data_IF_744779248859
#
_entry.id   IF_744779248859
#
_cell.length_a   1.000
_cell.length_b   1.000
_cell.length_c   1.000
_cell.angle_alpha   90.00
_cell.angle_beta   90.00
_cell.angle_gamma   90.00
#
_symmetry.space_group_name_H-M   'P 1'
#
loop_
_entity.id
_entity.type
_entity.pdbx_description
1 polymer ?
#
# COMPACT_ATOMS: atom_id res chain seq x y z
N UNK A 1 1.00 10.06 59.73
CA UNK A 1 0.44 8.59 59.97
C UNK A 1 -0.87 8.44 59.13
N UNK A 2 -0.95 7.96 58.11
CA UNK A 2 -2.65 7.12 57.75
C UNK A 2 -2.20 6.25 56.40
N UNK A 3 -2.13 5.48 56.36
CA UNK A 3 -2.21 4.20 55.21
C UNK A 3 -2.94 3.93 54.90
N UNK A 4 -2.90 4.19 53.12
CA UNK A 4 -4.05 4.05 51.89
C UNK A 4 -4.23 2.39 52.06
N UNK A 5 -5.14 1.89 52.17
CA UNK A 5 -5.96 0.88 52.45
C UNK A 5 -6.37 -0.14 51.52
N UNK A 6 -5.53 0.17 50.52
CA UNK A 6 -5.96 -1.24 49.21
C UNK A 6 -4.55 -1.96 48.41
N UNK A 7 -4.48 -3.03 49.04
CA UNK A 7 -3.30 -4.07 48.17
C UNK A 7 -3.71 -4.70 47.37
N UNK A 8 -2.95 -5.56 46.64
CA UNK A 8 -2.36 -6.24 45.38
C UNK A 8 -3.74 -6.98 44.78
N UNK A 9 -4.11 -7.03 43.81
CA UNK A 9 -4.61 -8.65 42.95
C UNK A 9 -6.37 -8.43 43.40
N UNK A 10 -7.03 -7.89 42.00
CA UNK A 10 -8.45 -8.28 41.74
C UNK A 10 -8.29 -8.26 39.79
N UNK A 11 -8.97 -9.39 39.55
CA UNK A 11 -8.88 -9.61 37.78
C UNK A 11 -10.03 -8.84 37.95
N UNK A 12 -10.87 -8.22 36.78
CA UNK A 12 -11.85 -7.70 36.60
C UNK A 12 -13.12 -8.34 35.80
N UNK A 13 -12.61 -9.78 35.61
CA UNK A 13 -13.38 -10.87 34.78
C UNK A 13 -13.67 -12.23 35.28
N UNK A 14 -14.53 -12.14 36.17
CA UNK A 14 -15.39 -13.15 36.78
C UNK A 14 -16.82 -12.94 36.94
N UNK A 15 -17.48 -14.02 35.62
CA UNK A 15 -18.91 -13.88 36.13
C UNK A 15 -19.79 -14.61 36.83
N UNK A 16 -20.65 -14.38 37.21
CA UNK A 16 -21.94 -14.91 37.87
C UNK A 16 -22.83 -13.64 38.16
N UNK A 17 -24.16 -14.07 37.65
CA UNK A 17 -25.54 -14.72 37.71
C UNK A 17 -26.12 -14.09 38.35
N UNK A 18 -27.78 -13.94 38.16
CA UNK A 18 -29.25 -13.98 38.21
C UNK A 18 -29.80 -12.26 38.33
N UNK A 19 -30.97 -11.96 37.38
CA UNK A 19 -31.94 -10.63 37.49
C UNK A 19 -32.68 -10.65 38.19
N UNK A 20 -33.87 -10.34 37.82
CA UNK A 20 -34.54 -9.52 36.68
C UNK A 20 -35.15 -8.13 37.50
N UNK A 21 -34.95 -7.08 36.38
CA UNK A 21 -36.52 -6.12 35.96
C UNK A 21 -36.37 -5.76 34.79
N UNK A 22 -37.26 -4.84 34.00
CA UNK A 22 -37.73 -3.33 33.55
C UNK A 22 -36.94 -2.56 32.65
N UNK A 23 -37.93 -2.29 31.67
CA UNK A 23 -38.24 -1.49 30.46
C UNK A 23 -37.46 -0.60 29.80
N UNK A 24 -37.31 -0.96 28.56
CA UNK A 24 -37.87 -0.10 27.45
C UNK A 24 -37.23 -0.02 26.19
N UNK A 25 -37.93 -0.30 25.24
CA UNK A 25 -37.40 -0.54 23.74
C UNK A 25 -37.00 0.72 23.03
N UNK A 26 -36.26 0.16 21.92
CA UNK A 26 -35.98 1.62 21.36
C UNK A 26 -35.32 0.18 20.35
N UNK A 27 -35.58 0.20 18.97
CA UNK A 27 -34.88 -0.23 17.56
C UNK A 27 -34.55 -1.66 17.66
N UNK A 28 -35.64 -2.61 16.93
CA UNK A 28 -34.76 -3.81 16.31
C UNK A 28 -34.54 -3.46 14.71
N UNK A 29 -33.45 -3.55 14.81
CA UNK A 29 -32.67 -3.50 13.16
C UNK A 29 -32.66 -5.57 12.84
N UNK A 30 -33.39 -5.63 12.23
CA UNK A 30 -33.70 -6.94 11.11
C UNK A 30 -32.38 -7.51 10.49
N UNK A 31 -31.83 -8.50 11.25
CA UNK A 31 -30.53 -8.94 10.64
C UNK A 31 -31.42 -9.85 9.98
N UNK A 32 -31.12 -10.19 8.27
CA UNK A 32 -31.26 -11.39 7.15
C UNK A 32 -30.30 -12.50 7.73
N UNK A 33 -31.30 -13.19 8.39
CA UNK A 33 -30.56 -14.76 8.38
C UNK A 33 -30.18 -15.44 7.11
N UNK A 34 -28.66 -14.96 6.36
CA UNK A 34 -28.15 -16.02 5.81
C UNK A 34 -27.30 -17.29 5.83
N UNK A 35 -28.27 -18.33 5.76
CA UNK A 35 -28.27 -19.30 6.12
C UNK A 35 -27.15 -20.12 5.24
N UNK A 36 -25.83 -19.44 5.72
CA UNK A 36 -24.69 -19.80 4.44
C UNK A 36 -23.85 -20.78 5.68
N UNK A 37 -23.78 -22.15 5.99
CA UNK A 37 -22.94 -23.15 6.47
C UNK A 37 -21.96 -23.35 5.56
N UNK A 38 -20.47 -22.42 5.28
CA UNK A 38 -19.49 -22.59 5.32
C UNK A 38 -18.91 -22.26 6.74
N UNK A 39 -18.13 -23.36 6.79
CA UNK A 39 -17.91 -23.34 8.07
C UNK A 39 -16.25 -22.98 7.70
N UNK A 40 -15.61 -21.95 8.59
CA UNK A 40 -14.23 -21.93 8.47
C UNK A 40 -13.30 -23.00 8.74
N UNK A 41 -11.90 -22.46 7.83
CA UNK A 41 -10.83 -23.81 7.91
C UNK A 41 -10.32 -24.20 9.61
N UNK A 42 -10.41 -23.26 10.29
CA UNK A 42 -10.24 -23.40 11.58
C UNK A 42 -11.03 -23.85 12.65
N UNK A 43 -12.26 -24.47 12.78
CA UNK A 43 -13.09 -25.26 13.38
C UNK A 43 -12.37 -26.81 13.24
N UNK A 44 -12.05 -27.13 14.53
CA UNK A 44 -11.90 -28.44 14.76
C UNK A 44 -12.84 -29.75 14.82
N UNK A 45 -13.54 -30.15 14.11
CA UNK A 45 -14.87 -31.01 13.99
C UNK A 45 -13.95 -32.58 13.75
N UNK A 46 -13.39 -33.13 15.22
CA UNK A 46 -12.71 -34.39 15.15
C UNK A 46 -13.81 -35.34 16.09
N UNK A 47 -15.18 -35.91 14.78
CA UNK A 47 -15.46 -37.04 16.05
C UNK A 47 -14.92 -38.41 16.09
N UNK A 48 -14.53 -38.39 17.19
CA UNK A 48 -13.31 -39.55 17.77
C UNK A 48 -14.12 -40.68 17.54
N UNK A 49 -12.91 -41.32 16.40
CA UNK A 49 -13.10 -43.12 16.14
C UNK A 49 -12.06 -43.34 16.42
N UNK A 50 -11.72 -44.27 17.64
CA UNK A 50 -10.56 -45.07 18.00
C UNK A 50 -10.06 -45.83 17.20
N UNK A 51 -8.50 -46.24 16.81
CA UNK A 51 -8.05 -47.06 16.64
C UNK A 51 -7.25 -47.53 15.17
N UNK A 52 -6.39 -46.63 14.71
CA UNK A 52 -5.57 -47.42 13.71
C UNK A 52 -3.66 -46.12 13.86
N UNK A 53 -2.64 -47.31 14.32
CA UNK A 53 -1.22 -46.88 14.45
C UNK A 53 -1.01 -46.63 13.66
N UNK A 54 -0.22 -46.04 12.84
CA UNK A 54 0.80 -46.11 11.46
C UNK A 54 2.34 -45.34 11.81
N UNK A 55 3.20 -46.27 11.91
CA UNK A 55 4.60 -46.12 12.02
C UNK A 55 5.05 -46.08 11.04
N UNK A 56 5.96 -44.78 10.48
CA UNK A 56 6.98 -44.76 9.54
C UNK A 56 8.26 -44.71 10.68
N UNK A 57 9.33 -45.28 9.44
CA UNK A 57 10.51 -45.74 10.07
C UNK A 57 11.66 -45.09 10.37
N UNK A 58 11.77 -43.41 10.61
CA UNK A 58 12.91 -42.83 11.19
C UNK A 58 12.86 -43.22 12.78
N UNK A 59 13.17 -43.53 13.43
CA UNK A 59 13.37 -43.70 14.75
C UNK A 59 14.03 -42.16 15.66
N UNK A 60 13.24 -41.64 16.33
CA UNK A 60 13.55 -40.65 17.14
C UNK A 60 12.77 -40.93 18.41
N UNK A 61 13.19 -41.68 19.40
CA UNK A 61 12.47 -41.77 20.54
C UNK A 61 12.17 -40.98 21.23
N UNK A 62 11.17 -40.21 21.42
CA UNK A 62 10.59 -39.07 22.28
C UNK A 62 8.83 -39.10 22.25
N UNK A 63 8.71 -39.44 23.52
CA UNK A 63 7.44 -39.44 24.37
C UNK A 63 7.30 -37.95 24.76
N UNK A 64 6.79 -37.04 23.26
CA UNK A 64 6.49 -36.01 23.73
C UNK A 64 5.55 -35.58 22.54
N UNK A 65 4.41 -35.92 22.46
CA UNK A 65 3.33 -36.05 21.24
C UNK A 65 2.18 -35.00 21.53
N UNK A 66 2.87 -33.02 22.16
CA UNK A 66 2.25 -32.23 22.32
C UNK A 66 1.43 -31.20 21.12
N UNK A 67 0.46 -30.93 20.65
CA UNK A 67 -0.16 -30.19 19.27
C UNK A 67 1.02 -29.00 19.26
N UNK A 68 0.94 -28.65 18.04
CA UNK A 68 1.54 -27.69 17.40
C UNK A 68 1.84 -26.28 18.16
N UNK A 69 0.37 -25.48 19.00
CA UNK A 69 -0.15 -24.85 19.74
C UNK A 69 0.71 -24.92 21.04
N UNK A 70 1.57 -25.93 21.77
CA UNK A 70 1.98 -25.66 22.66
C UNK A 70 3.23 -24.68 22.88
N UNK A 71 3.14 -24.08 23.74
CA UNK A 71 4.23 -22.44 24.10
C UNK A 71 5.60 -23.98 24.52
N UNK A 72 6.38 -24.20 23.41
CA UNK A 72 8.00 -24.02 23.60
C UNK A 72 8.60 -23.50 25.11
N UNK A 73 8.21 -23.72 25.98
CA UNK A 73 8.71 -23.73 27.09
C UNK A 73 10.60 -23.62 27.47
N UNK A 74 11.13 -22.86 27.25
CA UNK A 74 12.38 -23.13 27.12
C UNK A 74 13.20 -23.77 28.24
N UNK A 75 14.01 -24.92 27.88
CA UNK A 75 14.36 -25.76 29.09
C UNK A 75 15.25 -24.77 30.32
N UNK A 76 15.94 -23.69 29.87
CA UNK A 76 16.07 -22.95 30.97
C UNK A 76 16.07 -21.47 30.81
N UNK A 77 14.66 -20.96 31.56
CA UNK A 77 14.23 -19.69 31.23
C UNK A 77 14.96 -18.39 31.71
N UNK A 78 15.86 -18.56 32.63
CA UNK A 78 16.94 -17.86 33.15
C UNK A 78 18.19 -18.01 32.11
N UNK A 79 18.50 -18.24 31.45
CA UNK A 79 19.63 -18.55 29.93
C UNK A 79 19.62 -17.58 29.03
N UNK A 80 18.27 -17.16 28.70
CA UNK A 80 17.77 -16.44 27.59
C UNK A 80 16.89 -14.83 27.78
N UNK A 81 18.49 -14.17 26.87
CA UNK A 81 17.79 -12.47 27.47
C UNK A 81 15.92 -12.41 26.94
N UNK A 82 15.70 -11.42 27.91
CA UNK A 82 14.36 -11.31 27.84
C UNK A 82 13.50 -11.07 26.59
N UNK A 83 14.16 -10.58 25.23
CA UNK A 83 13.50 -10.13 23.97
C UNK A 83 14.10 -11.48 22.98
N UNK A 84 14.86 -12.49 23.59
CA UNK A 84 14.43 -13.77 22.96
C UNK A 84 13.53 -14.09 22.49
N UNK A 85 13.16 -13.83 21.04
CA UNK A 85 11.79 -14.14 20.40
C UNK A 85 12.57 -15.74 19.65
N UNK A 86 11.70 -16.66 20.33
CA UNK A 86 11.98 -18.26 19.68
C UNK A 86 11.89 -18.10 18.24
N UNK A 87 11.91 -17.49 17.41
CA UNK A 87 11.89 -17.25 16.02
C UNK A 87 10.37 -17.32 15.44
N UNK A 88 9.50 -16.79 16.73
CA UNK A 88 8.02 -16.06 16.40
C UNK A 88 8.09 -15.00 15.63
N UNK A 89 7.05 -14.95 14.85
CA UNK A 89 7.03 -13.49 14.05
C UNK A 89 6.46 -12.74 15.08
N UNK A 90 6.44 -11.65 15.37
CA UNK A 90 5.45 -10.50 16.00
C UNK A 90 4.95 -9.63 15.15
N UNK A 91 3.62 -9.30 15.63
CA UNK A 91 3.05 -8.55 14.54
C UNK A 91 3.54 -6.90 15.06
N UNK A 92 3.34 -6.09 14.00
CA UNK A 92 3.71 -4.82 13.69
C UNK A 92 2.35 -3.87 13.19
N UNK A 93 2.40 -2.74 14.18
CA UNK A 93 1.10 -1.98 13.50
C UNK A 93 2.02 -0.14 13.77
N UNK A 94 1.22 0.59 12.95
CA UNK A 94 1.30 1.84 13.25
C UNK A 94 0.00 2.59 13.37
N UNK A 95 0.26 3.77 13.64
CA UNK A 95 -1.20 4.71 13.89
C UNK A 95 -2.03 4.90 12.87
N UNK A 96 -3.42 4.52 13.79
CA UNK A 96 -4.21 4.52 12.82
C UNK A 96 -4.58 6.33 12.15
N UNK A 97 -4.47 6.09 11.03
CA UNK A 97 -5.11 7.54 10.29
C UNK A 97 -6.33 7.33 9.78
N UNK A 98 -7.36 8.09 9.50
CA UNK A 98 -8.72 8.81 9.02
C UNK A 98 -8.26 9.32 7.55
N UNK A 99 -8.65 8.92 6.64
CA UNK A 99 -8.27 9.82 5.34
C UNK A 99 -8.98 11.11 5.95
N UNK A 100 -8.59 12.75 5.31
CA UNK A 100 -8.66 13.64 5.60
C UNK A 100 -10.21 14.28 5.32
N UNK A 101 -10.81 13.50 4.34
CA UNK A 101 -12.27 14.04 3.67
C UNK A 101 -13.43 13.60 4.81
N UNK A 102 -12.70 12.58 5.69
CA UNK A 102 -13.99 12.43 7.11
C UNK A 102 -13.34 13.37 8.72
N UNK A 103 -12.13 14.17 8.12
CA UNK A 103 -11.84 14.93 9.56
C UNK A 103 -11.64 16.17 9.24
N UNK A 104 -12.34 16.89 10.11
CA UNK A 104 -12.36 18.62 9.92
C UNK A 104 -10.90 18.69 10.59
N UNK A 105 -9.68 18.13 10.00
CA UNK A 105 -8.48 18.84 10.36
C UNK A 105 -8.03 19.69 8.87
N UNK A 106 -7.98 20.27 9.41
CA UNK A 106 -7.02 21.29 7.74
C UNK A 106 -5.61 21.04 7.80
N UNK A 107 -5.51 20.04 7.81
CA UNK A 107 -3.65 19.35 7.58
C UNK A 107 -3.15 20.23 5.96
N UNK A 108 -2.32 20.20 6.71
CA UNK A 108 -1.03 20.62 4.85
C UNK A 108 0.04 20.17 4.71
N UNK A 109 0.68 19.75 4.10
CA UNK A 109 2.34 19.10 4.46
C UNK A 109 2.90 20.05 4.73
N UNK A 110 3.75 20.39 6.20
CA UNK A 110 4.92 21.37 6.19
C UNK A 110 6.07 21.71 4.78
N UNK A 111 5.82 23.06 4.57
CA UNK A 111 7.26 23.48 3.90
C UNK A 111 8.45 24.20 4.27
N UNK A 112 9.18 23.43 4.30
CA UNK A 112 10.57 23.90 4.82
C UNK A 112 10.82 24.46 3.49
N UNK A 113 12.06 25.89 3.16
CA UNK A 113 12.39 26.51 2.38
C UNK A 113 13.72 25.76 2.13
N UNK A 114 14.27 25.34 0.90
CA UNK A 114 15.40 24.92 -0.03
C UNK A 114 16.00 25.31 -0.50
N UNK A 115 17.12 25.51 -0.94
CA UNK A 115 17.73 25.94 -2.10
C UNK A 115 17.59 24.63 -3.37
N UNK A 116 18.15 25.48 -4.80
CA UNK A 116 17.96 24.24 -5.68
C UNK A 116 19.11 23.22 -5.65
N UNK A 117 19.91 23.41 -5.09
CA UNK A 117 21.31 22.46 -5.01
C UNK A 117 21.09 21.79 -3.54
N UNK A 118 19.47 21.97 -2.78
CA UNK A 118 19.51 21.20 -1.85
C UNK A 118 18.79 20.22 -2.13
N UNK A 119 18.02 20.67 -2.68
CA UNK A 119 16.28 20.18 -3.53
C UNK A 119 17.28 18.65 -4.44
N UNK A 120 18.06 19.33 -5.40
CA UNK A 120 18.50 18.02 -6.46
C UNK A 120 19.56 17.08 -5.62
N UNK A 121 20.17 17.43 -4.86
CA UNK A 121 21.12 16.39 -3.81
C UNK A 121 20.16 15.63 -3.13
N UNK A 122 18.99 16.22 -2.58
CA UNK A 122 17.90 15.57 -1.73
C UNK A 122 17.12 14.45 -2.84
N UNK A 123 16.78 15.04 -3.81
CA UNK A 123 16.29 14.19 -5.01
C UNK A 123 16.97 12.76 -4.94
N UNK A 124 18.31 13.65 -5.14
CA UNK A 124 19.09 12.24 -5.72
C UNK A 124 19.59 11.20 -4.74
N UNK A 125 19.79 11.71 -3.22
CA UNK A 125 19.81 10.86 -1.96
C UNK A 125 18.72 9.70 -1.74
N UNK A 126 17.28 10.07 -2.16
CA UNK A 126 16.34 9.84 -1.51
C UNK A 126 16.02 8.31 -2.93
N UNK A 127 16.32 8.43 -4.17
CA UNK A 127 16.16 8.03 -5.17
C UNK A 127 16.09 6.54 -5.51
N UNK A 128 16.99 6.35 -4.48
CA UNK A 128 17.95 4.65 -4.24
C UNK A 128 17.00 4.08 -3.48
N UNK A 129 15.76 5.28 -2.65
CA UNK A 129 15.19 3.69 -1.20
C UNK A 129 14.02 3.67 -2.12
N UNK A 130 13.47 2.26 -1.54
CA UNK A 130 12.57 1.32 -1.82
C UNK A 130 11.17 2.35 -1.82
N UNK A 131 11.25 3.11 -0.23
CA UNK A 131 9.84 3.60 0.21
C UNK A 131 9.69 5.14 -0.92
N UNK A 132 11.07 5.56 -1.37
CA UNK A 132 10.73 6.61 -2.69
C UNK A 132 10.58 6.55 -4.16
N UNK A 133 10.79 4.82 -4.52
CA UNK A 133 10.53 4.92 -5.77
C UNK A 133 9.69 4.78 -6.93
N UNK A 134 8.52 4.41 -6.36
CA UNK A 134 7.31 4.55 -6.45
C UNK A 134 6.04 5.69 -6.26
N UNK A 135 6.72 6.54 -5.69
CA UNK A 135 6.00 7.54 -5.79
C UNK A 135 6.16 8.74 -7.37
N UNK A 136 4.74 9.52 -6.87
CA UNK A 136 4.80 10.69 -7.88
C UNK A 136 5.53 11.75 -7.50
N UNK A 137 5.30 12.64 -8.93
CA UNK A 137 6.11 14.37 -8.91
C UNK A 137 5.62 14.94 -7.96
N UNK A 138 4.13 14.54 -7.73
CA UNK A 138 3.64 15.71 -6.70
C UNK A 138 3.83 14.90 -4.99
N UNK A 139 3.95 13.82 -4.98
CA UNK A 139 4.05 13.02 -3.62
C UNK A 139 5.52 13.32 -3.17
N UNK A 140 6.46 13.34 -4.49
CA UNK A 140 7.74 13.39 -4.23
C UNK A 140 8.17 14.96 -3.67
N UNK A 141 6.90 15.73 -4.35
CA UNK A 141 7.29 17.43 -4.02
C UNK A 141 6.62 17.18 -2.62
N UNK A 142 5.80 17.01 -2.12
CA UNK A 142 5.50 17.24 -0.92
C UNK A 142 6.51 16.47 0.48
N UNK A 143 6.78 15.93 -0.32
CA UNK A 143 7.87 14.94 0.58
C UNK A 143 9.16 15.89 0.57
N UNK A 144 9.63 16.24 -0.05
CA UNK A 144 11.07 16.89 -0.07
C UNK A 144 10.53 18.18 0.44
N UNK A 145 9.41 18.69 0.45
CA UNK A 145 9.00 19.93 0.94
C UNK A 145 9.06 19.79 2.28
N UNK A 146 8.84 18.75 3.52
CA UNK A 146 8.29 18.31 4.60
C UNK A 146 9.68 18.29 5.05
N UNK A 147 10.73 17.56 4.63
CA UNK A 147 12.15 17.37 5.02
C UNK A 147 12.20 18.89 5.91
N UNK A 148 12.45 18.49 7.44
CA UNK A 148 13.42 20.04 7.99
C UNK A 148 14.95 19.97 8.22
N UNK A 149 15.32 20.57 8.36
CA UNK A 149 17.18 20.53 8.31
C UNK A 149 17.47 20.77 10.02
N UNK A 150 17.83 19.58 10.39
CA UNK A 150 18.75 19.57 11.50
C UNK A 150 20.13 19.30 11.70
N UNK A 151 20.59 20.68 12.49
CA UNK A 151 22.08 20.49 12.41
C UNK A 151 22.58 19.94 14.01
N UNK A 152 23.61 19.21 13.33
CA UNK A 152 24.33 18.18 14.58
C UNK A 152 25.94 18.64 14.94
N UNK A 153 25.85 20.10 16.05
CA UNK A 153 27.26 20.66 15.93
C UNK A 153 27.98 20.16 16.29
N UNK A 154 28.06 19.01 17.66
CA UNK A 154 29.20 18.25 18.04
C UNK A 154 29.51 17.04 17.66
N UNK A 155 30.81 16.95 17.68
CA UNK A 155 31.28 15.00 17.76
C UNK A 155 30.79 14.08 18.68
N UNK A 156 30.18 12.86 18.11
CA UNK A 156 29.59 12.27 19.05
C UNK A 156 28.35 12.36 19.65
N UNK A 157 27.44 12.96 19.03
CA UNK A 157 26.25 13.47 19.02
C UNK A 157 25.27 11.94 18.61
N UNK A 158 24.51 11.41 19.61
CA UNK A 158 23.98 10.44 19.11
C UNK A 158 22.50 11.05 18.92
N UNK A 159 22.20 10.73 17.53
CA UNK A 159 21.09 10.86 16.67
C UNK A 159 19.68 9.82 16.81
N UNK A 160 20.24 8.86 16.80
CA UNK A 160 19.21 7.37 17.00
C UNK A 160 19.87 6.54 18.26
N UNK A 161 19.24 6.19 18.91
CA UNK A 161 19.36 4.98 19.73
C UNK A 161 19.05 4.07 19.81
N UNK A 162 20.12 2.52 19.46
CA UNK A 162 19.03 1.06 18.96
C UNK A 162 18.59 1.07 20.56
N UNK A 163 16.91 0.25 19.92
CA UNK A 163 15.93 0.25 21.07
C UNK A 163 14.64 1.05 21.08
N UNK A 164 14.81 2.28 20.64
CA UNK A 164 14.22 3.10 21.01
C UNK A 164 12.73 3.19 20.26
N UNK A 165 11.64 4.30 20.24
CA UNK A 165 10.88 3.89 19.41
C UNK A 165 11.35 5.27 18.07
N UNK A 166 11.21 4.47 16.88
CA UNK A 166 12.09 5.34 15.87
C UNK A 166 10.62 6.21 14.74
N UNK A 167 10.93 7.68 15.12
CA UNK A 167 9.78 8.48 14.74
C UNK A 167 10.00 9.10 12.99
N UNK A 168 11.34 9.34 13.12
CA UNK A 168 12.32 9.76 11.69
C UNK A 168 12.96 9.13 10.56
N UNK A 169 12.68 9.55 9.71
CA UNK A 169 13.84 9.28 8.51
C UNK A 169 14.82 9.92 8.56
N UNK A 170 16.24 9.94 8.44
CA UNK A 170 17.02 10.84 7.76
C UNK A 170 18.20 10.88 6.59
N UNK A 171 18.33 12.00 6.30
CA UNK A 171 19.13 12.12 4.99
C UNK A 171 20.69 13.27 5.47
N UNK A 172 21.63 12.97 5.05
CA UNK A 172 23.07 13.12 5.60
C UNK A 172 23.01 14.02 4.43
N UNK A 173 23.08 15.48 4.49
CA UNK A 173 23.20 16.47 3.87
C UNK A 173 24.86 16.46 3.78
N UNK A 174 25.80 17.05 5.35
CA UNK A 174 26.65 17.47 5.13
C UNK A 174 27.60 16.39 6.55
N UNK A 175 28.47 16.22 6.59
CA UNK A 175 29.46 14.99 7.11
C UNK A 175 29.17 13.77 7.07
N UNK A 176 29.75 12.72 8.37
CA UNK A 176 29.44 11.37 8.28
C UNK A 176 29.14 11.12 9.66
N UNK A 177 28.30 9.89 9.62
CA UNK A 177 27.78 9.10 10.58
C UNK A 177 28.32 8.17 11.33
N UNK A 178 28.66 7.63 12.06
CA UNK A 178 28.78 6.34 12.37
C UNK A 178 27.70 5.41 13.24
N UNK A 179 27.68 4.23 12.69
CA UNK A 179 26.19 2.84 12.90
C UNK A 179 26.93 2.25 13.97
N UNK A 180 26.53 2.16 15.06
CA UNK A 180 26.72 1.12 15.81
C UNK A 180 25.62 -0.49 15.94
N UNK A 181 25.91 -1.00 16.40
CA UNK A 181 24.77 -2.01 16.60
C UNK A 181 25.45 -3.04 17.87
N UNK A 182 24.66 -3.31 19.15
CA UNK A 182 24.65 -4.28 20.17
C UNK A 182 24.08 -5.61 20.07
N UNK A 183 24.93 -6.37 20.20
CA UNK A 183 24.48 -8.00 19.87
C UNK A 183 22.68 -7.96 20.98
N UNK A 184 23.36 -7.53 21.39
CA UNK A 184 21.78 -7.69 22.75
C UNK A 184 20.07 -6.83 22.04
N UNK A 185 20.28 -6.31 20.93
CA UNK A 185 19.14 -6.23 20.73
C UNK A 185 19.26 -4.39 21.12
N UNK A 186 19.49 -3.75 22.25
CA UNK A 186 19.16 -2.56 22.66
C UNK A 186 20.56 -1.84 23.33
N UNK A 187 20.48 -0.57 23.91
CA UNK A 187 21.75 0.19 23.79
C UNK A 187 21.73 -0.56 25.44
N UNK A 188 22.87 -0.94 26.20
CA UNK A 188 23.54 -1.32 27.50
C UNK A 188 24.06 0.15 28.39
N UNK A 189 24.19 0.46 29.30
CA UNK A 189 24.60 0.53 30.20
C UNK A 189 26.33 0.50 29.98
N UNK A 190 26.99 1.51 30.02
CA UNK A 190 28.70 1.44 29.96
C UNK A 190 29.38 1.74 28.56
N UNK A 191 30.79 2.05 29.08
CA UNK A 191 31.67 2.08 27.69
C UNK A 191 30.85 1.43 26.45
N UNK A 192 31.34 -0.22 26.80
CA UNK A 192 31.03 -0.49 25.23
C UNK A 192 29.38 -0.73 25.15
N UNK A 193 28.46 0.00 25.79
CA UNK A 193 27.25 -0.42 25.51
C UNK A 193 26.70 -0.36 24.45
N UNK A 194 27.34 0.95 23.93
CA UNK A 194 26.73 1.30 22.08
C UNK A 194 26.74 -0.12 21.35
N UNK A 195 27.91 -1.31 21.47
CA UNK A 195 28.03 -2.56 20.87
C UNK A 195 29.29 -1.85 19.19
N UNK A 196 29.53 -2.86 18.57
CA UNK A 196 30.55 -2.57 17.45
C UNK A 196 29.76 -1.71 16.22
N UNK A 197 30.90 -1.02 15.74
CA UNK A 197 30.70 0.01 14.45
C UNK A 197 30.86 -1.42 13.47
N UNK A 198 29.40 -0.94 12.77
CA UNK A 198 28.97 -1.75 11.43
C UNK A 198 29.53 -1.10 10.47
N UNK A 199 29.52 0.41 10.79
CA UNK A 199 29.53 1.32 9.04
C UNK A 199 29.65 2.99 9.47
N UNK A 200 29.83 3.16 8.30
CA UNK A 200 29.78 4.74 8.33
C UNK A 200 28.80 5.40 7.39
N UNK A 201 28.07 6.11 7.21
CA UNK A 201 27.02 7.07 6.67
C UNK A 201 27.78 8.33 6.12
N UNK A 202 27.85 8.66 4.91
CA UNK A 202 28.63 9.94 4.37
C UNK A 202 27.14 10.51 3.62
N UNK A 203 27.51 12.19 3.14
CA UNK A 203 26.76 12.62 2.60
C UNK A 203 25.60 12.14 1.17
N UNK A 204 24.73 12.18 1.58
CA UNK A 204 23.82 11.28 0.03
C UNK A 204 23.26 10.13 1.10
N UNK A 205 24.18 9.24 1.79
CA UNK A 205 23.66 8.05 2.21
C UNK A 205 22.14 8.08 3.82
N UNK A 206 20.78 8.03 3.68
CA UNK A 206 19.97 7.99 4.71
C UNK A 206 19.66 6.77 5.65
N UNK A 207 19.17 6.94 6.64
CA UNK A 207 19.04 5.89 7.74
C UNK A 207 17.66 6.46 8.65
N UNK A 208 17.13 4.90 8.98
CA UNK A 208 15.87 4.92 10.15
C UNK A 208 14.71 4.70 9.01
N UNK A 209 14.65 4.07 7.59
CA UNK A 209 13.92 4.39 6.78
C UNK A 209 12.40 3.57 7.22
N UNK A 210 12.79 2.52 7.68
CA UNK A 210 11.42 1.72 8.36
C UNK A 210 10.77 2.10 9.31
N UNK A 211 11.34 3.36 9.99
CA UNK A 211 10.49 3.93 11.10
C UNK A 211 9.65 4.59 10.35
N UNK A 212 9.17 4.71 9.19
CA UNK A 212 8.41 5.20 8.24
C UNK A 212 7.21 4.39 8.01
N UNK A 213 7.32 3.20 8.47
CA UNK A 213 6.33 2.23 7.63
C UNK A 213 5.42 2.09 9.08
N UNK A 214 6.29 1.26 9.94
CA UNK A 214 5.24 1.12 11.66
C UNK A 214 6.30 1.20 12.45
N UNK A 215 5.54 1.17 13.63
CA UNK A 215 6.51 1.57 15.02
C UNK A 215 7.16 0.48 15.39
N UNK A 216 8.76 0.36 15.06
CA UNK A 216 9.91 -0.42 15.37
C UNK A 216 10.33 0.00 15.85
N UNK A 217 11.20 -0.55 16.86
CA UNK A 217 12.27 -0.13 17.96
C UNK A 217 13.53 0.39 16.33
N UNK A 218 14.35 0.95 16.83
CA UNK A 218 15.75 1.27 16.31
C UNK A 218 16.60 0.25 16.35
N UNK A 219 16.92 -0.25 14.81
CA UNK A 219 17.83 -1.59 14.89
C UNK A 219 19.68 -1.21 15.60
N UNK A 220 19.65 -0.08 15.38
CA UNK A 220 21.38 0.90 15.21
C UNK A 220 21.08 1.86 15.76
N UNK A 221 22.08 2.20 16.36
CA UNK A 221 22.82 3.36 17.21
C UNK A 221 23.45 4.20 16.13
N UNK A 222 23.44 5.52 15.69
CA UNK A 222 23.72 6.09 15.34
C UNK A 222 24.33 7.51 15.73
N UNK A 223 25.47 7.85 15.20
CA UNK A 223 26.13 8.88 16.10
C UNK A 223 27.03 9.85 15.07
N UNK A 224 27.51 11.22 15.54
CA UNK A 224 27.93 11.92 14.62
C UNK A 224 29.60 11.34 14.88
N UNK A 225 30.47 11.25 13.51
CA UNK A 225 32.17 10.69 13.60
C UNK A 225 32.15 12.23 13.81
N UNK A 226 32.03 13.18 12.97
CA UNK A 226 32.42 14.68 13.29
C UNK A 226 31.69 15.90 13.72
N UNK A 227 32.32 17.11 14.11
CA UNK A 227 31.55 18.34 14.38
C UNK A 227 31.02 19.33 13.23
N UNK A 228 29.65 19.77 13.16
CA UNK A 228 29.16 20.55 12.17
C UNK A 228 28.65 19.84 11.36
N UNK A 229 27.52 18.28 11.45
CA UNK A 229 26.90 17.81 10.38
C UNK A 229 25.81 18.52 10.30
N UNK A 230 24.90 18.08 8.77
CA UNK A 230 23.62 18.72 8.59
C UNK A 230 22.76 17.31 8.22
N UNK A 231 21.95 17.02 8.80
CA UNK A 231 20.42 15.94 8.55
C UNK A 231 19.66 16.58 7.74
N UNK A 232 18.87 15.98 7.08
CA UNK A 232 17.40 16.25 7.22
C UNK A 232 16.43 15.04 7.56
N UNK A 233 15.39 15.56 8.21
CA UNK A 233 14.54 14.53 8.95
C UNK A 233 13.39 15.12 8.58
N UNK A 234 12.80 13.62 8.44
CA UNK A 234 10.80 13.27 8.11
C UNK A 234 10.13 12.93 8.92
N UNK A 235 9.18 13.22 9.69
CA UNK A 235 8.63 11.97 10.07
C UNK A 235 7.58 11.50 9.98
N UNK A 236 7.48 10.17 10.52
CA UNK A 236 6.28 8.86 10.10
C UNK A 236 5.51 9.61 9.55
N UNK A 237 4.46 10.53 10.92
CA UNK A 237 3.05 10.59 10.41
C UNK A 237 2.58 11.96 9.19
N UNK A 238 3.77 12.55 9.67
CA UNK A 238 3.51 13.61 7.67
C UNK A 238 4.13 12.87 6.37
N UNK A 239 4.74 11.88 6.21
CA UNK A 239 5.31 11.00 5.38
C UNK A 239 3.73 10.06 4.91
N UNK A 240 3.27 9.30 6.01
CA UNK A 240 2.01 8.47 5.77
C UNK A 240 0.67 9.18 5.55
N UNK A 241 0.80 10.40 6.16
CA UNK A 241 -0.42 10.99 5.75
C UNK A 241 -0.42 11.88 4.23
N UNK A 242 0.52 12.34 3.50
CA UNK A 242 1.06 12.69 2.42
C UNK A 242 0.76 11.64 1.22
N UNK A 243 1.42 10.13 1.52
CA UNK A 243 0.66 9.04 1.04
C UNK A 243 -0.67 8.80 0.78
N UNK A 244 -1.07 8.94 2.33
CA UNK A 244 -2.39 8.30 1.82
C UNK A 244 -3.82 9.55 1.67
N UNK A 245 -3.22 10.58 1.92
CA UNK A 245 -3.81 12.00 1.52
C UNK A 245 -4.18 11.72 -0.54
N UNK A 246 -2.74 11.83 -0.94
CA UNK A 246 -3.11 11.63 -2.35
C UNK A 246 -3.96 10.08 -2.81
N UNK A 247 -3.27 8.86 -2.31
CA UNK A 247 -4.09 7.95 -2.91
C UNK A 247 -5.77 7.86 -2.42
N UNK A 248 -5.81 8.57 -1.71
CA UNK A 248 -7.43 8.81 -1.21
C UNK A 248 -7.82 9.57 -2.34
N UNK A 249 -7.34 10.86 -2.34
CA UNK A 249 -7.66 12.04 -3.39
C UNK A 249 -7.59 11.50 -4.81
N UNK A 250 -6.71 10.60 -5.11
CA UNK A 250 -6.85 9.95 -6.84
C UNK A 250 -7.89 9.01 -6.83
N UNK A 251 -8.05 8.44 -5.83
CA UNK A 251 -9.67 7.00 -5.28
C UNK A 251 -10.65 7.79 -5.56
N UNK A 252 -11.14 8.87 -4.90
CA UNK A 252 -11.88 9.78 -4.96
C UNK A 252 -12.16 10.14 -6.10
N UNK A 253 -10.83 11.08 -6.85
CA UNK A 253 -10.87 11.78 -8.73
C UNK A 253 -11.43 10.73 -9.64
N UNK A 254 -11.16 9.23 -9.04
CA UNK A 254 -12.03 8.37 -10.13
C UNK A 254 -13.17 7.45 -9.89
N UNK A 255 -13.45 7.61 -8.68
CA UNK A 255 -14.89 7.20 -8.63
C UNK A 255 -15.89 8.60 -8.91
N UNK A 256 -15.35 9.22 -8.97
CA UNK A 256 -16.65 10.45 -9.19
C UNK A 256 -16.67 10.88 -10.96
N UNK A 257 -15.23 9.76 -11.52
CA UNK A 257 -15.35 10.18 -12.86
C UNK A 257 -15.86 8.91 -13.46
N UNK A 258 -15.54 7.66 -13.07
CA UNK A 258 -16.18 6.41 -13.33
C UNK A 258 -17.18 6.35 -13.01
N UNK A 259 -18.33 7.00 -12.30
CA UNK A 259 -19.86 7.28 -12.26
C UNK A 259 -20.22 8.22 -13.69
N UNK A 260 -19.54 9.15 -13.69
CA UNK A 260 -20.03 9.59 -14.88
C UNK A 260 -19.61 9.00 -16.34
N UNK A 261 -18.88 7.93 -16.31
CA UNK A 261 -18.97 7.17 -17.73
C UNK A 261 -19.69 6.47 -17.83
N UNK A 262 -20.70 6.53 -18.65
CA UNK A 262 -22.14 5.54 -19.50
C UNK A 262 -21.88 4.15 -19.49
N UNK A 263 -20.64 3.99 -19.81
CA UNK A 263 -20.83 2.45 -20.15
C UNK A 263 -20.39 2.05 -18.67
N UNK A 264 -19.72 2.45 -17.07
CA UNK A 264 -20.01 1.80 -16.12
C UNK A 264 -20.82 2.18 -15.22
N UNK A 265 -22.10 2.97 -15.57
CA UNK A 265 -23.03 2.85 -14.67
C UNK A 265 -23.98 1.45 -14.05
N UNK A 266 -23.71 0.55 -14.57
CA UNK A 266 -24.47 -0.82 -14.19
C UNK A 266 -23.57 -1.50 -13.10
N UNK A 267 -22.04 -0.78 -12.99
CA UNK A 267 -21.57 -1.53 -11.65
C UNK A 267 -21.91 -0.59 -10.48
N UNK A 268 -21.78 -1.86 -9.17
CA UNK A 268 -21.82 -1.10 -7.78
C UNK A 268 -20.83 -0.12 -7.90
N UNK A 269 -20.86 0.34 -6.93
CA UNK A 269 -20.04 1.51 -6.26
C UNK A 269 -18.58 0.34 -5.36
N UNK A 270 -18.87 -0.68 -5.20
CA UNK A 270 -17.79 -1.91 -4.62
C UNK A 270 -16.31 -2.33 -6.17
N UNK A 271 -17.99 -2.25 -6.79
CA UNK A 271 -16.94 -2.98 -8.47
C UNK A 271 -16.19 -1.36 -9.13
N UNK A 272 -16.62 -0.36 -8.96
CA UNK A 272 -15.85 0.50 -9.30
C UNK A 272 -14.95 1.13 -8.88
N UNK A 273 -14.89 0.86 -7.64
CA UNK A 273 -13.57 1.40 -6.55
C UNK A 273 -12.75 0.02 -7.12
N UNK A 274 -12.96 -1.28 -7.50
CA UNK A 274 -11.73 -1.98 -7.60
C UNK A 274 -11.46 -1.60 -9.13
N UNK A 275 -11.92 -1.12 -10.05
CA UNK A 275 -11.40 -0.56 -11.07
C UNK A 275 -10.39 0.85 -10.86
N UNK A 276 -11.34 1.49 -10.21
CA UNK A 276 -10.08 2.95 -9.55
C UNK A 276 -8.83 1.99 -8.89
N UNK A 277 -8.50 1.33 -8.22
CA UNK A 277 -7.38 0.89 -7.56
C UNK A 277 -6.49 0.37 -8.48
N UNK A 278 -6.92 -0.21 -9.86
CA UNK A 278 -6.37 -0.62 -10.77
C UNK A 278 -5.98 0.01 -12.01
N UNK A 279 -6.50 1.42 -12.26
CA UNK A 279 -6.11 2.38 -12.80
C UNK A 279 -5.11 3.25 -12.76
N UNK A 280 -4.05 3.25 -13.84
CA UNK A 280 -3.10 4.09 -14.27
C UNK A 280 -3.01 5.46 -14.88
N UNK A 281 -3.18 6.47 -14.27
CA UNK A 281 -3.19 7.26 -15.35
C UNK A 281 -1.71 7.77 -16.72
N UNK A 282 -2.05 8.59 -17.79
CA UNK A 282 -0.87 8.55 -18.46
C UNK A 282 -1.66 9.83 -19.24
N UNK A 283 -0.47 10.52 -19.71
CA UNK A 283 -0.59 11.82 -20.09
C UNK A 283 -0.17 12.00 -21.79
N UNK A 284 -0.82 12.31 -22.78
CA UNK A 284 -0.33 12.06 -23.98
C UNK A 284 -0.56 13.88 -24.31
N UNK A 285 0.47 14.45 -25.25
CA UNK A 285 0.87 15.83 -26.05
C UNK A 285 -0.21 15.98 -27.40
N UNK A 286 -0.54 17.26 -27.46
CA UNK A 286 -1.25 17.20 -29.14
C UNK A 286 -0.43 16.70 -30.46
N UNK A 287 -1.11 15.71 -30.61
CA UNK A 287 -0.07 15.25 -32.01
C UNK A 287 0.36 13.87 -31.65
N UNK A 288 0.49 13.27 -30.31
CA UNK A 288 1.00 11.75 -29.84
C UNK A 288 -0.23 11.07 -30.26
N UNK A 289 0.66 9.85 -30.67
CA UNK A 289 0.04 8.92 -31.16
C UNK A 289 -0.52 8.00 -29.67
N UNK A 290 -1.59 7.43 -29.26
CA UNK A 290 -1.69 6.94 -28.18
C UNK A 290 -2.02 5.50 -28.16
N UNK A 291 -2.60 4.86 -29.58
CA UNK A 291 -2.60 3.56 -29.81
C UNK A 291 -2.20 3.59 -31.14
N UNK A 292 -1.69 2.57 -31.55
CA UNK A 292 -1.11 2.81 -33.45
C UNK A 292 -1.97 1.55 -33.76
N UNK A 293 -2.70 1.42 -35.56
CA UNK A 293 -3.38 0.33 -35.57
C UNK A 293 -2.20 -0.46 -36.19
N UNK A 294 -2.28 -2.03 -36.08
CA UNK A 294 -1.98 -3.42 -35.94
C UNK A 294 -0.99 -3.23 -34.87
N UNK A 295 -0.79 -2.39 -34.04
CA UNK A 295 0.28 -3.04 -32.99
C UNK A 295 -0.71 -3.87 -32.14
N UNK A 296 0.02 -5.26 -31.05
CA UNK A 296 -0.89 -5.75 -30.36
C UNK A 296 -1.52 -4.88 -29.20
N UNK A 297 -2.69 -5.25 -28.59
CA UNK A 297 -3.58 -4.89 -27.63
C UNK A 297 -3.85 -5.42 -26.23
N UNK A 298 -2.78 -4.38 -25.53
CA UNK A 298 -2.44 -5.00 -24.11
C UNK A 298 -3.38 -4.09 -22.64
N UNK A 299 -3.74 -3.01 -23.27
CA UNK A 299 -4.43 -2.30 -22.59
C UNK A 299 -5.83 -1.28 -23.02
N UNK A 300 -6.68 -1.10 -22.09
CA UNK A 300 -7.76 -0.29 -22.16
C UNK A 300 -7.97 0.71 -21.77
N UNK A 301 -8.09 1.84 -22.08
CA UNK A 301 -8.25 3.48 -21.90
C UNK A 301 -9.74 4.18 -21.78
N UNK A 302 -9.51 4.73 -21.06
CA UNK A 302 -10.77 5.90 -20.51
C UNK A 302 -10.30 7.13 -20.52
N UNK A 303 -11.15 7.95 -21.51
CA UNK A 303 -10.66 9.48 -21.40
C UNK A 303 -10.72 10.50 -20.61
N UNK A 304 -10.26 11.02 -19.84
CA UNK A 304 -10.13 11.34 -17.91
C UNK A 304 -10.29 13.32 -18.90
N UNK A 305 -9.68 13.84 -19.76
CA UNK A 305 -9.74 15.08 -19.92
C UNK A 305 -9.14 14.80 -21.84
N UNK A 306 -8.77 16.01 -22.65
CA UNK A 306 -8.65 16.48 -23.74
C UNK A 306 -9.82 15.73 -24.60
N UNK A 307 -9.15 15.66 -25.86
CA UNK A 307 -10.58 14.58 -26.97
C UNK A 307 -9.21 14.56 -27.46
N UNK A 308 -9.54 13.46 -28.36
CA UNK A 308 -8.51 12.16 -29.45
C UNK A 308 -9.58 12.49 -31.18
N UNK A 309 -8.56 12.09 -31.78
CA UNK A 309 -9.40 10.96 -32.99
C UNK A 309 -8.70 9.64 -33.68
N UNK A 310 -9.81 9.10 -34.66
CA UNK A 310 -9.52 7.55 -34.66
C UNK A 310 -9.08 8.04 -36.09
N UNK A 311 -7.81 7.29 -36.65
CA UNK A 311 -7.71 6.86 -37.70
C UNK A 311 -7.47 5.62 -38.60
N UNK A 312 -7.79 5.38 -39.43
CA UNK A 312 -7.60 3.55 -40.23
C UNK A 312 -6.92 4.18 -41.28
N UNK A 313 -5.52 3.39 -41.76
CA UNK A 313 -4.73 3.15 -42.35
C UNK A 313 -3.91 5.11 -42.60
N UNK A 314 -3.57 5.16 -43.81
CA UNK A 314 -3.44 6.27 -44.46
C UNK A 314 -4.01 7.25 -44.70
N UNK A 315 -5.43 7.07 -44.07
CA UNK A 315 -5.90 8.08 -44.35
C UNK A 315 -6.47 9.30 -43.49
N UNK A 316 -6.60 10.70 -43.69
CA UNK A 316 -6.71 11.74 -43.42
C UNK A 316 -7.76 11.83 -42.61
N UNK A 317 -8.93 11.53 -42.91
CA UNK A 317 -9.93 11.92 -41.77
C UNK A 317 -10.27 11.06 -40.91
N UNK A 318 -10.62 11.56 -39.99
CA UNK A 318 -10.60 10.87 -38.78
C UNK A 318 -12.41 9.76 -38.62
N UNK A 319 -12.06 9.07 -38.68
CA UNK A 319 -13.27 7.89 -38.15
C UNK A 319 -14.21 7.91 -37.03
N UNK A 320 -13.77 8.27 -36.10
CA UNK A 320 -14.20 8.75 -34.96
C UNK A 320 -13.38 9.67 -33.78
N UNK A 321 -14.33 10.89 -33.14
CA UNK A 321 -14.26 11.87 -32.67
C UNK A 321 -14.06 11.33 -30.63
N UNK A 322 -13.49 11.40 -30.17
CA UNK A 322 -13.54 11.25 -28.48
C UNK A 322 -13.55 12.38 -27.81
N UNK A 323 -14.11 12.32 -26.80
CA UNK A 323 -14.43 13.58 -25.44
C UNK A 323 -14.42 12.70 -24.45
N UNK A 324 -14.57 13.58 -23.03
CA UNK A 324 -14.65 13.13 -21.90
C UNK A 324 -15.30 12.32 -21.21
N UNK A 325 -14.85 10.73 -20.89
CA UNK A 325 -16.04 9.34 -20.25
C UNK A 325 -15.96 9.24 -21.62
N UNK A 326 -15.50 9.01 -22.88
CA UNK A 326 -15.47 8.61 -24.01
C UNK A 326 -14.55 7.35 -23.76
N UNK A 327 -14.00 6.17 -24.42
CA UNK A 327 -13.55 4.72 -24.01
C UNK A 327 -13.04 4.16 -25.37
N UNK A 328 -11.79 3.85 -25.34
CA UNK A 328 -11.32 3.24 -26.58
C UNK A 328 -10.24 1.71 -25.97
N UNK A 329 -10.15 1.13 -27.03
CA UNK A 329 -9.01 -0.28 -26.88
C UNK A 329 -9.37 -1.06 -26.84
N UNK A 330 -10.99 -1.12 -26.42
CA UNK A 330 -11.76 -2.51 -25.67
C UNK A 330 -11.79 -3.51 -26.75
N UNK A 331 -11.93 -3.28 -28.17
CA UNK A 331 -11.70 -4.09 -29.47
C UNK A 331 -10.65 -5.38 -29.32
N UNK A 332 -9.32 -4.83 -29.48
CA UNK A 332 -7.99 -5.94 -29.06
C UNK A 332 -8.28 -6.77 -27.95
N UNK A 333 -8.94 -6.45 -26.91
CA UNK A 333 -8.95 -7.34 -25.69
C UNK A 333 -10.13 -8.21 -25.83
N UNK A 334 -11.10 -7.47 -26.22
CA UNK A 334 -12.09 -8.68 -26.44
C UNK A 334 -12.30 -9.79 -27.66
N UNK A 335 -11.48 -9.43 -28.72
CA UNK A 335 -11.47 -10.22 -29.77
C UNK A 335 -9.98 -10.64 -30.03
N UNK A 336 -9.16 -10.54 -28.79
CA UNK A 336 -7.72 -11.06 -29.03
C UNK A 336 -7.20 -10.49 -30.62
N UNK A 337 -7.40 -9.21 -31.22
CA UNK A 337 -6.85 -9.20 -32.43
C UNK A 337 -5.89 -7.50 -32.16
N UNK A 338 -5.13 -7.83 -32.88
CA UNK A 338 -4.28 -6.53 -32.93
C UNK A 338 -5.22 -5.09 -33.20
N UNK A 339 -4.87 -3.55 -32.56
CA UNK A 339 -5.34 -2.52 -32.78
C UNK A 339 -5.69 -2.13 -33.97
N UNK A 340 -7.18 -1.83 -34.22
CA UNK A 340 -7.72 -1.94 -35.47
C UNK A 340 -8.00 -0.44 -36.16
N UNK A 341 -7.06 0.68 -35.31
CA UNK A 341 -6.94 2.14 -35.82
C UNK A 341 -6.07 2.73 -34.49
N UNK A 342 -5.44 3.84 -35.12
CA UNK A 342 -5.07 4.67 -34.49
C UNK A 342 -5.52 5.44 -33.86
N UNK A 343 -4.85 5.81 -32.66
CA UNK A 343 -5.57 7.07 -31.74
C UNK A 343 -4.36 8.12 -31.67
N UNK A 344 -5.15 9.40 -32.11
CA UNK A 344 -4.00 10.38 -31.77
C UNK A 344 -4.44 11.50 -31.53
N UNK A 345 -4.12 12.18 -30.21
CA UNK A 345 -4.51 12.95 -29.69
C UNK A 345 -4.48 14.34 -29.77
N UNK A 346 -5.96 15.29 -30.36
CA UNK A 346 -5.85 16.49 -30.73
C UNK A 346 -5.52 17.64 -29.98
N UNK A 347 -5.93 17.30 -28.57
CA UNK A 347 -5.27 18.31 -27.24
C UNK A 347 -3.83 17.29 -26.81
N UNK A 348 -3.80 18.56 -25.45
CA UNK A 348 -3.19 17.82 -24.11
C UNK A 348 -4.28 16.67 -23.25
N UNK A 349 -4.22 14.85 -23.98
CA UNK A 349 -4.88 14.38 -23.49
C UNK A 349 -4.62 13.58 -22.09
N UNK A 350 -5.43 13.28 -21.87
CA UNK A 350 -4.98 12.65 -19.97
C UNK A 350 -6.26 11.52 -20.33
N UNK A 351 -5.47 9.90 -20.02
CA UNK A 351 -6.65 9.03 -19.81
C UNK A 351 -5.94 7.84 -18.72
N UNK A 352 -7.03 7.31 -18.33
CA UNK A 352 -6.65 6.24 -17.61
C UNK A 352 -6.69 4.64 -18.07
N UNK A 353 -5.75 3.91 -17.91
CA UNK A 353 -5.27 2.62 -18.45
C UNK A 353 -5.31 1.73 -17.72
N UNK A 354 -5.91 0.38 -18.03
CA UNK A 354 -6.47 -0.82 -17.65
C UNK A 354 -5.82 -1.71 -18.56
N UNK A 355 -4.72 -2.31 -17.62
CA UNK A 355 -4.56 -3.54 -18.68
C UNK A 355 -5.28 -4.88 -18.71
N UNK A 356 -4.84 -5.56 -19.51
CA UNK A 356 -5.46 -6.84 -19.96
C UNK A 356 -6.03 -8.04 -18.88
N UNK A 357 -5.20 -7.56 -18.18
CA UNK A 357 -5.61 -9.07 -17.10
C UNK A 357 -6.58 -8.22 -15.83
N UNK A 358 -6.42 -7.16 -15.74
CA UNK A 358 -7.21 -6.62 -14.71
C UNK A 358 -8.40 -5.92 -15.87
N UNK A 359 -8.70 -5.78 -16.84
CA UNK A 359 -9.36 -5.78 -18.18
C UNK A 359 -10.44 -7.17 -17.83
N UNK A 360 -10.18 -8.32 -17.74
CA UNK A 360 -10.97 -9.55 -18.29
C UNK A 360 -11.44 -9.58 -16.38
N UNK A 361 -10.88 -9.50 -16.05
CA UNK A 361 -11.23 -9.99 -14.69
C UNK A 361 -12.21 -8.65 -13.32
N UNK A 362 -12.37 -7.76 -13.93
CA UNK A 362 -12.95 -6.56 -13.30
C UNK A 362 -14.19 -6.10 -14.47
N UNK A 363 -13.82 -6.03 -15.96
CA UNK A 363 -14.91 -5.59 -16.98
C UNK A 363 -15.86 -6.33 -17.15
N UNK A 364 -15.60 -7.92 -16.70
CA UNK A 364 -16.65 -8.90 -17.42
C UNK A 364 -18.28 -8.66 -16.96
N UNK A 365 -18.86 -8.05 -15.93
CA UNK A 365 -20.18 -7.51 -15.75
C UNK A 365 -20.37 -6.72 -17.13
N UNK A 366 -19.42 -5.61 -17.48
CA UNK A 366 -19.57 -4.94 -18.61
C UNK A 366 -19.52 -5.49 -19.91
N UNK A 367 -18.85 -6.19 -20.38
CA UNK A 367 -18.15 -6.86 -21.53
C UNK A 367 -19.48 -6.55 -22.49
N UNK A 368 -20.53 -7.47 -22.27
CA UNK A 368 -21.82 -7.38 -23.20
C UNK A 368 -22.36 -6.22 -23.48
N UNK A 369 -21.82 -5.17 -22.76
CA UNK A 369 -22.42 -3.57 -23.15
C UNK A 369 -21.31 -3.19 -24.07
N UNK A 370 -19.97 -3.07 -23.75
CA UNK A 370 -19.15 -3.09 -24.78
C UNK A 370 -18.90 -3.54 -26.27
N UNK A 371 -19.09 -4.89 -26.01
CA UNK A 371 -19.86 -5.90 -27.29
C UNK A 371 -21.08 -5.43 -27.96
N UNK A 372 -22.15 -4.13 -27.19
CA UNK A 372 -23.02 -4.33 -27.84
C UNK A 372 -23.11 -2.69 -28.13
N UNK A 373 -22.15 -2.34 -27.90
CA UNK A 373 -21.96 -0.47 -28.27
C UNK A 373 -21.20 -0.70 -29.91
N UNK A 374 -22.70 -0.45 -31.09
CA UNK A 374 -22.79 -0.26 -31.79
C UNK A 374 -21.41 0.53 -33.32
N UNK A 375 -20.12 0.02 -33.29
CA UNK A 375 -19.37 0.47 -34.30
C UNK A 375 -19.99 0.78 -35.74
N UNK A 376 -21.34 1.51 -35.89
CA UNK A 376 -21.85 1.47 -36.83
C UNK A 376 -21.30 1.64 -37.65
N UNK A 377 -20.04 2.85 -37.93
CA UNK A 377 -19.46 3.42 -38.75
C UNK A 377 -17.55 3.16 -38.86
N UNK A 378 -17.55 1.68 -38.18
CA UNK A 378 -16.25 0.64 -38.76
C UNK A 378 -16.86 -0.42 -39.59
N UNK A 379 -16.67 -0.51 -40.84
CA UNK A 379 -16.43 -1.54 -41.59
C UNK A 379 -15.37 -2.33 -41.27
N UNK A 380 -15.43 -3.10 -40.42
CA UNK A 380 -13.86 -3.64 -40.07
C UNK A 380 -14.78 -5.24 -41.19
N UNK A 381 -13.91 -5.64 -42.16
CA UNK A 381 -14.12 -6.23 -43.31
C UNK A 381 -14.47 -8.17 -42.63
N UNK A 382 -14.33 -8.17 -41.45
CA UNK A 382 -14.87 -9.31 -40.70
C UNK A 382 -16.28 -9.57 -40.63
N UNK A 383 -16.89 -10.67 -41.34
CA UNK A 383 -18.34 -11.32 -41.65
C UNK A 383 -18.71 -10.75 -40.46
N UNK A 384 -19.79 -10.91 -40.09
CA UNK A 384 -20.65 -11.25 -38.49
C UNK A 384 -21.23 -12.65 -38.91
N UNK A 385 -20.17 -13.68 -37.98
CA UNK A 385 -20.64 -14.96 -38.06
C UNK A 385 -21.49 -15.22 -36.72
N UNK A 386 -23.16 -15.27 -36.75
CA UNK A 386 -23.58 -15.51 -35.82
C UNK A 386 -23.92 -17.00 -35.34
N UNK A 387 -23.17 -17.27 -34.01
CA UNK A 387 -22.69 -18.12 -33.27
C UNK A 387 -24.02 -19.67 -32.75
N UNK A 388 -25.48 -18.71 -33.01
CA UNK A 388 -26.43 -19.50 -32.74
C UNK A 388 -27.30 -20.50 -34.05
N UNK A 389 -26.02 -20.47 -35.33
CA UNK A 389 -27.04 -20.67 -36.66
C UNK A 389 -26.32 -22.19 -36.84
N UNK A 390 -25.43 -23.11 -36.37
CA UNK A 390 -24.94 -23.60 -36.52
C UNK A 390 -25.21 -25.26 -35.64
N UNK A 391 -26.83 -25.77 -35.49
CA UNK A 391 -27.19 -26.82 -34.99
C UNK A 391 -28.17 -27.69 -36.14
#
# INVERSE_FOLDING_TARGET
MFKSPFGANANPFGGASDGPTGGNAIHRVIEEEENDTVTSPTSPNFGMNAGTTFSGPFGGDATDDAPPSALRSPPNPESYPAQYNFGRRTSVSAESLKPSADSYDNWSPPVHEKNKEQLDRLTTAIAGNFLFSHLDDEQSSQILGALIEKPIPAKGIKVISQGDAGDFFYVVEKGSFDVYVNSSGTLQPGPEGMGQKVGTIQAGGSFGELALMYNAPRAATVTSAESGCTLWALDRLTFRRILMESTFARRRMYESFLEEVPLLQSLTPYERSKIADALETQKYTPGETIIKEGDPGHSFYLLESGEADAYIGDSKEAVKHYSKGDFFGELALLNDAPRAASIVATTDVKVASLGKSAFQRLLGPVEGIMRRTKYESVKTGVEEMDPLQAA
#
